data_IF_050741068368
#
_entry.id   IF_050741068368
#
_cell.length_a   1.000
_cell.length_b   1.000
_cell.length_c   1.000
_cell.angle_alpha   90.00
_cell.angle_beta   90.00
_cell.angle_gamma   90.00
#
_symmetry.space_group_name_H-M   'P 1'
#
loop_
_entity.id
_entity.type
_entity.pdbx_description
1 polymer ?
#
# COMPACT_ATOMS: atom_id res chain seq x y z
N UNK A 1 4.95 12.04 -9.04
CA UNK A 1 3.97 12.35 -7.53
C UNK A 1 3.84 13.29 -7.01
N UNK A 2 2.36 13.97 -6.88
CA UNK A 2 1.56 14.96 -6.67
C UNK A 2 2.72 15.49 -4.89
N UNK A 3 3.00 17.18 -5.77
CA UNK A 3 3.51 18.10 -4.64
C UNK A 3 2.32 18.51 -3.36
N UNK A 4 0.77 17.89 -3.73
CA UNK A 4 0.32 17.94 -2.37
C UNK A 4 0.50 17.32 -1.05
N UNK A 5 0.88 17.89 0.08
CA UNK A 5 0.42 17.27 1.12
C UNK A 5 -0.19 16.49 1.68
N UNK A 6 0.03 15.34 2.71
CA UNK A 6 -0.70 14.46 2.77
C UNK A 6 -1.74 15.42 3.68
N UNK A 7 -2.95 14.62 3.29
CA UNK A 7 -4.38 15.02 4.18
C UNK A 7 -5.05 13.95 4.64
N UNK A 8 -5.71 14.33 5.87
CA UNK A 8 -6.47 13.31 6.42
C UNK A 8 -5.22 12.30 6.92
N UNK A 9 -6.24 10.50 7.02
CA UNK A 9 -6.27 9.54 7.48
C UNK A 9 -5.51 9.71 9.01
N UNK A 10 -5.54 10.41 9.69
CA UNK A 10 -5.11 10.67 11.44
C UNK A 10 -5.36 9.12 12.09
N UNK A 11 -6.59 8.63 11.94
CA UNK A 11 -7.14 7.23 12.77
C UNK A 11 -6.24 6.27 12.11
N UNK A 12 -6.03 5.71 10.86
CA UNK A 12 -5.23 5.20 10.08
C UNK A 12 -3.97 4.52 10.49
N UNK A 13 -3.33 6.47 10.27
CA UNK A 13 -1.52 6.68 10.59
C UNK A 13 -1.47 6.68 12.24
N UNK A 14 -2.68 6.57 13.19
CA UNK A 14 -2.37 6.36 14.50
C UNK A 14 -2.38 4.78 15.01
N UNK A 15 -3.21 4.32 13.89
CA UNK A 15 -3.27 2.74 14.41
C UNK A 15 -2.06 2.36 13.36
N UNK A 16 -1.05 2.39 13.01
CA UNK A 16 -0.25 2.55 12.15
C UNK A 16 1.28 2.45 13.18
N UNK A 17 1.01 3.74 13.93
CA UNK A 17 1.76 3.87 14.70
C UNK A 17 2.14 2.84 16.32
N UNK A 18 0.96 2.76 16.51
CA UNK A 18 0.85 1.93 17.69
C UNK A 18 1.67 0.43 17.53
N UNK A 19 1.52 0.33 16.13
CA UNK A 19 2.29 -0.84 15.56
C UNK A 19 3.84 -0.65 16.44
N UNK A 20 4.15 0.58 16.19
CA UNK A 20 5.82 0.99 16.65
C UNK A 20 5.82 0.88 17.95
N UNK A 21 5.11 0.57 18.90
CA UNK A 21 4.90 0.35 20.06
C UNK A 21 5.11 -1.01 20.56
N UNK A 22 4.84 -1.88 20.00
CA UNK A 22 4.95 -3.84 19.92
C UNK A 22 6.55 -3.94 19.85
N UNK A 23 6.58 -5.14 20.43
CA UNK A 23 8.16 -5.86 20.54
C UNK A 23 8.65 -6.57 19.63
N UNK A 24 7.59 -6.78 18.80
CA UNK A 24 7.17 -7.71 18.10
C UNK A 24 6.96 -6.94 16.26
N UNK A 25 7.92 -7.91 14.97
CA UNK A 25 7.72 -7.70 13.62
C UNK A 25 5.65 -7.52 13.75
N UNK A 26 5.50 -6.69 12.73
CA UNK A 26 3.86 -6.85 12.83
C UNK A 26 3.27 -6.60 11.41
N UNK A 27 2.71 -8.02 10.84
CA UNK A 27 2.02 -8.16 9.59
C UNK A 27 0.50 -7.08 9.50
N UNK A 28 0.44 -6.35 8.21
CA UNK A 28 -0.76 -5.68 7.90
C UNK A 28 -1.38 -6.42 6.88
N UNK A 29 -2.59 -6.14 6.86
CA UNK A 29 -3.45 -5.95 5.44
C UNK A 29 -3.91 -4.89 5.65
N UNK A 30 -3.96 -3.93 3.97
CA UNK A 30 -4.66 -3.09 3.92
C UNK A 30 -4.90 -3.19 2.83
N UNK A 31 -6.59 -2.67 2.22
CA UNK A 31 -7.76 -2.95 1.47
C UNK A 31 -8.53 -2.00 1.47
N UNK A 32 -8.91 -1.57 0.09
CA UNK A 32 -9.98 -0.15 -0.27
C UNK A 32 -10.22 -0.37 -1.57
N UNK A 33 -10.51 0.29 -2.39
CA UNK A 33 -11.08 0.66 -3.82
C UNK A 33 -9.88 1.23 -4.43
N UNK A 34 -9.73 1.19 -5.30
CA UNK A 34 -8.37 1.54 -6.42
C UNK A 34 -8.72 3.16 -6.12
N UNK A 35 -7.79 3.60 -6.22
CA UNK A 35 -7.11 5.34 -6.15
C UNK A 35 -7.84 6.04 -4.68
N UNK A 36 -7.82 5.19 -3.83
CA UNK A 36 -8.29 5.32 -2.67
C UNK A 36 -7.36 6.08 -1.46
N UNK A 37 -5.84 5.84 -1.79
CA UNK A 37 -4.49 6.45 -1.48
C UNK A 37 -4.31 5.77 -0.57
N UNK A 38 -4.25 4.31 -0.68
CA UNK A 38 -3.44 2.96 -0.06
C UNK A 38 -1.95 2.74 0.52
N UNK A 39 -1.56 3.19 -1.08
CA UNK A 39 0.08 3.36 -0.66
C UNK A 39 0.83 4.58 -0.63
N UNK A 40 0.55 5.32 -0.98
CA UNK A 40 0.16 6.99 -0.32
C UNK A 40 0.32 7.23 1.52
N UNK A 41 -0.58 6.39 1.69
CA UNK A 41 -0.92 6.37 3.89
C UNK A 41 0.50 4.95 3.66
N UNK A 42 0.97 4.71 3.80
CA UNK A 42 1.99 3.39 3.81
C UNK A 42 3.33 4.57 3.64
N UNK A 43 3.60 4.54 2.45
CA UNK A 43 4.56 5.87 2.42
C UNK A 43 4.70 6.74 3.67
N UNK A 44 3.51 7.56 3.96
CA UNK A 44 3.30 8.54 4.49
C UNK A 44 4.14 8.05 6.10
N UNK A 45 3.31 7.22 6.52
CA UNK A 45 3.74 6.20 7.80
C UNK A 45 4.90 6.20 7.77
N UNK A 46 6.13 5.38 6.58
CA UNK A 46 6.95 4.99 6.77
C UNK A 46 8.54 6.32 6.67
N UNK A 47 7.59 7.49 5.77
CA UNK A 47 8.32 8.67 6.12
C UNK A 47 8.34 9.25 7.30
N UNK A 48 7.43 9.42 8.19
CA UNK A 48 7.17 9.91 9.52
C UNK A 48 7.90 9.03 10.51
N UNK A 49 8.45 8.20 10.25
CA UNK A 49 9.52 7.05 10.88
C UNK A 49 11.04 7.14 10.60
N UNK A 50 11.38 8.17 12.00
CA UNK A 50 12.84 8.43 11.58
C UNK A 50 13.49 7.40 11.28
N UNK A 51 14.93 7.32 10.37
CA UNK A 51 15.60 6.09 10.29
C UNK A 51 15.14 4.93 10.02
N UNK A 52 13.80 4.91 8.99
CA UNK A 52 12.65 3.63 8.28
C UNK A 52 13.50 4.04 6.87
N UNK A 53 13.42 2.42 6.66
CA UNK A 53 13.90 2.28 5.22
C UNK A 53 12.32 1.81 4.80
N UNK A 54 11.77 2.27 3.47
CA UNK A 54 10.81 2.06 2.84
C UNK A 54 10.93 1.14 1.65
N UNK A 55 10.31 -0.12 1.66
CA UNK A 55 10.46 -0.53 0.85
C UNK A 55 9.64 -1.22 -0.56
N UNK A 56 8.97 -0.60 -1.13
CA UNK A 56 7.89 -0.58 -2.01
C UNK A 56 7.58 -2.09 -3.29
N UNK A 57 7.40 -2.46 -3.23
CA UNK A 57 7.02 -3.62 -4.38
C UNK A 57 5.61 -3.67 -4.96
N UNK A 58 5.41 -3.60 -6.21
CA UNK A 58 4.24 -3.53 -6.76
C UNK A 58 4.08 -4.66 -7.76
N UNK A 59 2.89 -5.07 -7.81
CA UNK A 59 2.47 -6.18 -8.73
C UNK A 59 2.07 -5.71 -10.23
N UNK A 60 2.62 -6.11 -11.20
CA UNK A 60 2.40 -5.73 -12.70
C UNK A 60 0.66 -5.79 -13.41
N UNK A 61 0.17 -5.09 -13.74
CA UNK A 61 -1.07 -4.69 -14.34
C UNK A 61 -1.40 -6.21 -14.86
N UNK A 62 -2.15 -6.80 -14.79
CA UNK A 62 -2.57 -7.99 -15.41
C UNK A 62 -2.91 -7.90 -16.28
N UNK A 63 -2.35 -8.64 -17.31
CA UNK A 63 -2.08 -8.70 -19.38
C UNK A 63 -2.43 -10.45 -19.48
N UNK A 64 -2.68 -9.93 -21.04
CA UNK A 64 -2.65 -11.32 -21.52
C UNK A 64 -0.99 -11.87 -21.57
N UNK A 65 -0.09 -11.34 -21.44
CA UNK A 65 1.10 -11.20 -21.44
C UNK A 65 2.22 -11.34 -19.88
N UNK A 66 1.04 -11.20 -18.87
CA UNK A 66 1.69 -11.41 -17.62
C UNK A 66 1.93 -12.83 -17.06
N UNK A 67 2.40 -13.49 -16.47
CA UNK A 67 3.00 -14.68 -16.59
C UNK A 67 3.80 -14.69 -14.96
N UNK A 68 4.04 -15.87 -14.27
CA UNK A 68 4.56 -16.11 -13.00
C UNK A 68 5.89 -15.37 -12.99
N UNK A 69 6.53 -15.73 -14.12
CA UNK A 69 8.20 -15.62 -14.67
C UNK A 69 8.05 -13.98 -14.70
N UNK A 70 7.24 -13.42 -15.57
CA UNK A 70 7.33 -11.61 -15.36
C UNK A 70 7.00 -11.22 -14.46
N UNK A 71 6.36 -11.22 -13.40
CA UNK A 71 6.01 -10.88 -12.19
C UNK A 71 7.55 -11.14 -11.05
N UNK A 72 8.45 -12.06 -11.27
CA UNK A 72 9.32 -12.36 -10.83
C UNK A 72 10.40 -11.84 -11.36
N UNK A 73 10.75 -11.47 -12.61
CA UNK A 73 11.59 -10.19 -13.13
C UNK A 73 11.56 -9.06 -12.82
N UNK A 74 10.19 -8.60 -12.59
CA UNK A 74 10.09 -7.47 -12.25
C UNK A 74 9.57 -7.54 -10.38
N UNK A 75 9.69 -8.28 -9.94
CA UNK A 75 10.12 -8.03 -8.55
C UNK A 75 11.61 -8.31 -8.19
N UNK A 76 12.51 -8.78 -8.93
CA UNK A 76 13.51 -9.19 -9.05
C UNK A 76 14.36 -7.25 -9.26
N UNK A 77 14.03 -7.33 -9.97
CA UNK A 77 13.91 -5.47 -10.37
C UNK A 77 13.81 -4.66 -9.53
N UNK A 78 13.25 -4.70 -8.75
CA UNK A 78 12.34 -3.57 -7.88
C UNK A 78 13.27 -4.08 -6.52
N UNK A 79 13.70 -5.36 -5.99
CA UNK A 79 14.42 -5.46 -5.18
C UNK A 79 15.90 -4.93 -5.04
N UNK A 80 16.01 -5.27 -7.04
CA UNK A 80 17.55 -4.39 -6.94
C UNK A 80 17.80 -3.29 -6.71
N UNK A 81 16.79 -1.98 -7.29
CA UNK A 81 16.50 -1.37 -6.97
C UNK A 81 16.22 -0.62 -5.55
N UNK A 82 15.30 -1.06 -4.85
CA UNK A 82 15.18 -0.45 -3.26
C UNK A 82 16.48 -1.04 -2.07
N UNK A 83 17.18 -1.86 -2.70
CA UNK A 83 18.34 -2.38 -2.28
C UNK A 83 20.22 -2.45 -2.28
N UNK A 84 19.37 -1.74 -3.70
CA UNK A 84 20.92 -0.75 -3.95
C UNK A 84 21.81 -1.81 -4.83
N UNK A 85 21.73 -3.25 -5.38
CA UNK A 85 22.14 -3.98 -5.29
C UNK A 85 22.35 -4.69 -6.81
N UNK A 86 23.21 -5.24 -6.82
CA UNK A 86 22.85 -5.89 -8.47
C UNK A 86 22.04 -6.85 -8.58
N UNK A 87 21.64 -7.10 -9.96
CA UNK A 87 20.10 -8.01 -10.00
C UNK A 87 20.19 -9.29 -9.31
N UNK A 88 19.13 -9.58 -9.23
CA UNK A 88 19.30 -11.24 -8.16
C UNK A 88 18.87 -11.80 -9.44
N UNK A 89 19.07 -13.10 -9.15
CA UNK A 89 18.53 -13.99 -10.21
C UNK A 89 16.89 -14.16 -9.70
N UNK A 90 15.93 -14.30 -10.61
CA UNK A 90 14.42 -14.50 -10.33
C UNK A 90 13.79 -15.77 -10.98
N UNK A 91 14.16 -16.93 -9.87
CA UNK A 91 13.99 -18.03 -10.26
C UNK A 91 12.77 -18.68 -9.43
N UNK A 92 12.81 -18.05 -8.03
CA UNK A 92 12.02 -18.55 -7.13
C UNK A 92 11.60 -17.53 -6.30
N UNK A 93 10.31 -17.55 -6.06
CA UNK A 93 10.14 -16.51 -4.80
C UNK A 93 9.88 -16.96 -3.51
N UNK A 94 10.52 -17.97 -2.89
CA UNK A 94 10.75 -18.53 -1.56
C UNK A 94 12.50 -17.99 -1.85
N UNK A 95 13.39 -18.23 -2.44
CA UNK A 95 14.39 -17.91 -2.62
C UNK A 95 14.59 -16.05 -2.32
N UNK A 96 14.27 -15.80 -3.29
CA UNK A 96 13.34 -14.34 -3.42
C UNK A 96 13.33 -13.54 -2.13
N UNK A 97 12.35 -14.41 -1.17
CA UNK A 97 11.45 -13.59 -0.13
C UNK A 97 12.77 -13.90 0.98
N UNK A 98 13.65 -14.89 1.01
CA UNK A 98 14.76 -14.94 1.91
C UNK A 98 15.74 -14.05 1.98
N UNK A 99 16.23 -13.87 0.33
CA UNK A 99 17.28 -12.88 0.10
C UNK A 99 16.84 -11.69 0.73
N UNK A 100 15.56 -10.70 0.34
CA UNK A 100 14.94 -9.86 1.26
C UNK A 100 14.82 -10.13 2.67
N UNK A 101 14.82 -10.91 3.23
CA UNK A 101 14.74 -11.12 4.29
C UNK A 101 15.89 -11.14 5.37
N UNK A 102 17.32 -11.53 4.76
CA UNK A 102 18.30 -11.02 5.28
C UNK A 102 18.62 -9.85 5.18
N UNK A 103 18.37 -8.85 3.93
CA UNK A 103 18.78 -8.11 3.81
C UNK A 103 17.66 -6.69 4.87
N UNK A 104 17.17 -7.38 4.91
CA UNK A 104 15.82 -6.45 6.26
C UNK A 104 15.78 -7.16 7.62
N UNK A 105 16.72 -8.29 8.36
CA UNK A 105 17.40 -8.48 9.16
C UNK A 105 17.03 -7.84 10.46
N UNK A 106 17.24 -6.33 10.33
CA UNK A 106 17.98 -5.40 11.70
C UNK A 106 17.33 -3.89 10.99
N UNK A 107 16.95 -2.91 12.06
CA UNK A 107 16.38 -1.44 11.56
C UNK A 107 15.05 -1.01 11.47
N UNK A 108 14.92 -0.31 11.56
CA UNK A 108 13.27 0.18 11.25
C UNK A 108 12.93 0.10 9.95
N UNK A 109 11.96 -0.74 9.56
CA UNK A 109 11.91 -1.18 7.73
C UNK A 109 10.77 -1.58 7.77
N UNK A 110 9.81 -1.18 6.86
CA UNK A 110 8.54 -0.23 6.35
C UNK A 110 8.26 -1.27 4.58
N UNK A 111 8.18 -3.10 4.36
CA UNK A 111 7.55 -3.55 2.95
C UNK A 111 6.58 -3.10 2.83
N UNK A 112 5.94 -2.80 1.66
CA UNK A 112 4.93 -2.76 1.21
C UNK A 112 4.92 -3.52 -0.07
N UNK A 113 3.97 -4.95 0.00
CA UNK A 113 3.63 -5.25 -1.64
C UNK A 113 2.51 -4.74 -1.47
N UNK A 114 2.31 -4.24 -2.65
CA UNK A 114 0.86 -2.93 -3.59
C UNK A 114 0.85 -4.16 -4.73
N UNK A 115 -0.50 -4.27 -4.55
CA UNK A 115 -1.48 -4.86 -5.61
C UNK A 115 -1.23 -6.29 -5.82
N UNK A 116 -0.78 -7.23 -3.96
CA UNK A 116 -0.89 -7.99 -3.85
C UNK A 116 -1.50 -9.16 -4.45
N UNK A 117 -2.46 -8.98 -5.24
CA UNK A 117 -3.11 -9.94 -5.61
C UNK A 117 -2.54 -9.93 -6.81
N UNK A 118 -1.97 -8.88 -7.95
CA UNK A 118 -1.56 -9.28 -9.18
C UNK A 118 -0.38 -9.81 -8.73
N UNK A 119 0.62 -10.06 -8.16
CA UNK A 119 2.23 -10.74 -8.04
C UNK A 119 1.75 -12.12 -7.60
N UNK A 120 0.75 -12.23 -7.17
CA UNK A 120 0.49 -13.88 -6.74
C UNK A 120 -0.49 -14.64 -7.70
N UNK A 121 -1.02 -13.80 -8.92
CA UNK A 121 -2.14 -14.21 -9.55
C UNK A 121 -1.98 -15.23 -10.78
N UNK A 122 -0.50 -15.86 -10.71
CA UNK A 122 -0.26 -16.56 -11.95
C UNK A 122 0.66 -17.95 -10.75
N UNK A 123 0.79 -17.40 -10.08
CA UNK A 123 2.01 -18.74 -9.33
C UNK A 123 0.91 -19.34 -8.15
N UNK A 124 0.12 -20.13 -7.77
CA UNK A 124 -0.49 -20.43 -6.52
C UNK A 124 0.42 -21.06 -5.31
N UNK A 125 1.77 -21.05 -5.83
CA UNK A 125 2.66 -21.48 -4.41
C UNK A 125 3.36 -20.11 -3.95
N UNK A 126 3.04 -19.28 -4.51
CA UNK A 126 3.28 -17.32 -3.81
C UNK A 126 3.14 -17.30 -2.46
N UNK A 127 1.62 -17.25 -2.10
CA UNK A 127 0.62 -17.14 -1.24
C UNK A 127 1.40 -17.56 0.25
N UNK A 128 2.10 -19.65 -0.28
CA UNK A 128 3.09 -20.46 0.75
C UNK A 128 3.77 -19.41 1.05
N UNK A 129 4.98 -19.44 -0.16
CA UNK A 129 6.19 -19.10 0.18
C UNK A 129 6.36 -17.66 0.81
N UNK A 130 5.47 -16.94 0.36
CA UNK A 130 5.43 -15.54 1.32
C UNK A 130 5.29 -15.66 2.88
N UNK A 131 4.45 -16.69 2.86
CA UNK A 131 3.63 -17.09 4.43
C UNK A 131 4.88 -17.70 5.18
N UNK A 132 5.82 -18.84 4.72
CA UNK A 132 6.92 -19.35 4.98
C UNK A 132 8.01 -18.56 5.01
N UNK A 133 8.19 -17.91 4.64
CA UNK A 133 9.38 -16.53 4.43
C UNK A 133 8.88 -15.52 5.40
N UNK A 134 7.53 -15.09 5.97
CA UNK A 134 7.31 -14.44 6.99
C UNK A 134 7.47 -15.57 8.40
N UNK A 135 7.06 -16.29 8.68
CA UNK A 135 7.01 -17.07 10.10
C UNK A 135 8.71 -17.60 10.02
N UNK A 136 9.38 -17.86 9.24
CA UNK A 136 10.59 -18.60 9.57
C UNK A 136 11.75 -17.63 9.55
N UNK A 137 11.35 -15.97 8.64
CA UNK A 137 12.83 -15.20 8.92
C UNK A 137 12.40 -13.46 8.98
N UNK A 138 10.92 -13.02 8.54
CA UNK A 138 10.92 -11.95 8.67
C UNK A 138 10.50 -11.34 9.67
N UNK A 139 9.97 -12.11 10.29
CA UNK A 139 9.43 -11.67 11.91
C UNK A 139 10.61 -11.80 12.94
N UNK A 140 11.75 -12.31 12.69
CA UNK A 140 12.35 -11.83 13.32
C UNK A 140 13.23 -10.62 13.30
N UNK A 141 13.10 -9.88 12.85
CA UNK A 141 13.07 -8.18 13.03
C UNK A 141 11.99 -8.14 13.46
N UNK A 142 12.03 -7.23 14.61
CA UNK A 142 11.31 -7.16 15.74
C UNK A 142 10.27 -5.53 15.38
N UNK A 143 11.37 -4.96 14.61
CA UNK A 143 11.08 -3.18 13.90
C UNK A 143 10.94 -3.10 12.28
N UNK A 144 10.22 -4.74 12.19
CA UNK A 144 9.69 -4.60 10.59
C UNK A 144 7.82 -4.72 10.56
N UNK A 145 7.42 -3.81 9.98
CA UNK A 145 6.28 -3.90 9.51
C UNK A 145 6.25 -4.21 8.25
N UNK A 146 5.45 -5.11 7.67
CA UNK A 146 5.30 -5.53 6.27
C UNK A 146 3.29 -5.29 5.85
N UNK A 147 3.10 -5.03 5.08
CA UNK A 147 1.97 -4.29 4.51
C UNK A 147 1.57 -5.03 3.32
N UNK A 148 0.45 -6.25 3.41
CA UNK A 148 0.06 -6.40 2.14
C UNK A 148 -1.51 -5.46 1.80
N UNK A 149 -0.94 -5.05 0.82
CA UNK A 149 -1.78 -4.33 0.28
C UNK A 149 -2.82 -4.70 -1.27
N UNK A 150 -4.07 -4.05 -1.08
CA UNK A 150 -4.47 -4.38 -2.90
C UNK A 150 -6.04 -3.49 -2.87
N UNK A 151 -6.54 -3.76 -3.84
CA UNK A 151 -7.43 -2.86 -4.43
C UNK A 151 -8.73 -4.19 -4.45
N UNK A 152 -8.32 -5.38 -4.55
CA UNK A 152 -8.87 -6.39 -5.11
C UNK A 152 -9.71 -6.73 -3.48
N UNK A 153 -10.57 -5.90 -2.70
CA UNK A 153 -10.94 -6.53 -1.27
C UNK A 153 -11.41 -8.11 -1.11
N UNK A 154 -12.37 -8.30 -1.95
CA UNK A 154 -12.70 -9.76 -1.98
C UNK A 154 -11.37 -10.57 -2.27
N UNK A 155 -10.83 -10.64 -2.66
CA UNK A 155 -9.20 -11.52 -3.24
C UNK A 155 -8.63 -11.78 -1.95
N UNK A 156 -8.77 -10.22 -1.49
CA UNK A 156 -7.76 -10.06 -0.23
C UNK A 156 -8.03 -10.97 0.90
N UNK A 157 -9.47 -11.04 1.24
CA UNK A 157 -10.34 -11.19 2.26
C UNK A 157 -10.48 -13.07 2.13
N UNK A 158 -10.54 -13.23 0.82
CA UNK A 158 -10.69 -14.93 0.37
C UNK A 158 -9.45 -15.66 0.48
N UNK A 159 -8.01 -15.01 -0.22
CA UNK A 159 -6.83 -15.33 0.20
C UNK A 159 -5.73 -15.49 0.93
N UNK A 160 -6.28 -14.19 1.62
CA UNK A 160 -5.15 -14.06 2.87
C UNK A 160 -5.85 -13.66 4.01
N UNK A 161 -6.76 -13.19 4.31
CA UNK A 161 -7.34 -13.35 5.88
C UNK A 161 -8.70 -13.88 6.16
N UNK A 162 -8.85 -14.83 5.16
CA UNK A 162 -9.53 -16.37 5.19
C UNK A 162 -9.10 -17.31 5.09
N UNK A 163 -7.78 -17.25 5.01
CA UNK A 163 -7.02 -18.33 4.97
C UNK A 163 -6.50 -18.48 5.90
N UNK A 164 -6.03 -20.01 6.31
CA UNK A 164 -5.47 -20.81 7.55
C UNK A 164 -4.11 -20.46 7.29
N UNK A 165 -3.59 -20.29 6.29
CA UNK A 165 -1.99 -19.88 6.33
C UNK A 165 -1.53 -18.23 6.90
N UNK A 166 -2.47 -17.33 6.51
CA UNK A 166 -2.61 -16.40 7.48
C UNK A 166 -3.38 -16.04 9.00
N UNK A 167 -4.16 -16.74 9.23
CA UNK A 167 -5.10 -16.81 10.31
C UNK A 167 -4.06 -16.53 11.64
N UNK A 168 -4.55 -15.73 11.93
CA UNK A 168 -4.33 -15.32 13.55
C UNK A 168 -2.69 -14.70 13.35
N UNK A 169 -2.12 -14.20 12.32
CA UNK A 169 -0.58 -13.66 12.11
C UNK A 169 -0.72 -11.95 12.14
N UNK A 170 -2.41 -11.89 11.75
CA UNK A 170 -2.62 -10.03 10.94
C UNK A 170 -2.28 -9.49 12.38
N UNK A 171 -1.17 -8.09 12.83
CA UNK A 171 -1.40 -6.78 13.99
C UNK A 171 -2.79 -6.54 13.79
N UNK A 172 -2.86 -6.09 12.21
CA UNK A 172 -3.61 -5.07 11.93
C UNK A 172 -4.52 -4.79 10.42
N UNK A 173 -5.58 -5.20 10.71
CA UNK A 173 -6.43 -4.81 9.14
C UNK A 173 -6.59 -3.79 9.12
N UNK A 174 -6.62 -3.04 8.19
CA UNK A 174 -6.99 -1.88 7.45
C UNK A 174 -8.28 -1.74 6.41
N UNK A 175 -8.82 -1.42 6.71
CA UNK A 175 -10.14 -0.76 5.42
C UNK A 175 -10.03 0.56 5.19
N UNK A 176 -9.28 1.04 3.81
CA UNK A 176 -9.79 2.25 3.25
C UNK A 176 -10.38 2.51 3.14
N UNK A 177 -11.09 3.82 3.45
CA UNK A 177 -12.66 4.65 3.01
C UNK A 177 -12.34 5.31 2.04
N UNK A 178 -13.13 6.29 1.81
CA UNK A 178 -13.24 7.50 1.21
C UNK A 178 -12.98 8.21 1.84
N UNK A 179 -12.36 10.16 1.47
CA UNK A 179 -11.68 10.82 2.99
C UNK A 179 -13.31 11.27 3.30
N UNK A 180 -13.09 11.52 4.18
CA UNK A 180 -14.29 11.99 5.41
C UNK A 180 -15.39 13.61 4.82
N UNK A 181 -16.20 14.28 4.83
CA UNK A 181 -16.83 15.61 4.27
C UNK A 181 -15.29 16.81 4.51
N UNK A 182 -15.29 16.30 5.81
CA UNK A 182 -14.08 17.66 6.06
C UNK A 182 -12.67 17.23 5.45
N UNK A 183 -12.19 15.93 5.65
CA UNK A 183 -10.83 15.80 5.12
C UNK A 183 -10.88 16.24 3.23
N UNK A 184 -11.79 15.97 2.76
CA UNK A 184 -11.95 16.00 0.99
C UNK A 184 -12.13 17.80 1.35
N UNK A 185 -12.80 18.49 1.89
CA UNK A 185 -12.93 20.06 2.11
C UNK A 185 -11.56 20.53 2.07
N UNK A 186 -10.55 19.51 3.32
CA UNK A 186 -9.00 20.18 3.53
C UNK A 186 -8.59 20.07 2.00
N UNK A 187 -8.66 19.01 1.50
CA UNK A 187 -8.39 18.40 0.55
C UNK A 187 -8.92 19.36 -1.03
N UNK A 188 -9.57 19.71 -1.18
CA UNK A 188 -9.91 21.21 -2.22
C UNK A 188 -9.52 22.70 -1.98
N UNK A 189 -9.58 22.66 -0.36
CA UNK A 189 -8.60 23.97 -0.18
C UNK A 189 -7.12 24.24 -0.77
N UNK A 190 -6.63 22.86 0.00
CA UNK A 190 -5.36 22.64 -1.00
C UNK A 190 -4.92 22.53 -2.37
N UNK A 191 -5.67 22.26 -2.89
CA UNK A 191 -5.48 22.46 -4.07
C UNK A 191 -6.12 23.72 -5.13
N UNK A 192 -6.46 24.41 -4.42
CA UNK A 192 -7.20 25.89 -4.47
C UNK A 192 -8.44 26.26 -4.75
N UNK A 193 -9.27 25.22 -4.61
CA UNK A 193 -10.56 25.46 -5.05
C UNK A 193 -11.62 25.74 -3.41
N UNK A 194 -11.29 26.89 -3.46
CA UNK A 194 -11.84 27.55 -2.35
C UNK A 194 -13.46 28.26 -2.64
N UNK A 195 -14.18 27.45 -3.58
CA UNK A 195 -15.22 28.17 -3.75
C UNK A 195 -16.66 27.69 -2.64
N UNK A 196 -17.58 28.31 -3.05
CA UNK A 196 -19.10 27.94 -1.97
C UNK A 196 -19.11 26.86 -1.16
N UNK A 197 -19.77 26.31 0.03
CA UNK A 197 -20.05 25.33 0.17
C UNK A 197 -21.01 24.18 -0.90
N UNK A 198 -22.00 25.14 -1.69
CA UNK A 198 -22.66 24.47 -2.78
C UNK A 198 -21.73 23.75 -3.49
N UNK A 199 -20.87 24.67 -4.54
CA UNK A 199 -19.99 24.48 -5.32
C UNK A 199 -18.97 23.16 -4.77
N UNK A 200 -18.48 23.09 -3.32
CA UNK A 200 -17.69 21.78 -3.00
C UNK A 200 -18.62 20.61 -2.77
N UNK A 201 -20.15 20.93 -2.30
CA UNK A 201 -20.72 19.91 -2.85
C UNK A 201 -21.20 19.26 -4.08
N UNK A 202 -21.09 19.68 -4.81
CA UNK A 202 -21.25 19.41 -6.77
C UNK A 202 -19.81 18.40 -6.38
N UNK A 203 -18.48 18.98 -6.29
CA UNK A 203 -17.68 18.12 -6.69
C UNK A 203 -17.34 16.77 -6.13
N UNK A 204 -17.87 16.97 -4.73
CA UNK A 204 -17.61 15.88 -3.26
C UNK A 204 -18.75 14.99 -3.71
N UNK A 205 -20.32 15.41 -4.23
CA UNK A 205 -21.37 14.41 -5.48
C UNK A 205 -20.72 13.61 -6.46
N UNK A 206 -19.56 14.00 -7.40
CA UNK A 206 -18.93 13.53 -8.14
C UNK A 206 -17.81 12.35 -8.00
N UNK A 207 -16.93 13.45 -7.12
CA UNK A 207 -15.87 12.24 -6.66
C UNK A 207 -15.64 11.11 -5.48
N UNK A 208 -16.54 11.69 -4.84
CA UNK A 208 -17.05 10.24 -3.64
C UNK A 208 -15.98 10.58 -2.28
N UNK A 209 -15.22 11.60 -2.69
CA UNK A 209 -14.05 11.34 -1.83
C UNK A 209 -12.82 11.12 -2.22
N UNK A 210 -12.81 10.51 -3.25
CA UNK A 210 -11.80 9.91 -3.81
C UNK A 210 -10.88 10.71 -4.00
N UNK A 211 -9.19 10.74 -3.13
CA UNK A 211 -8.18 11.58 -3.66
C UNK A 211 -7.59 11.94 -4.32
N UNK A 212 -8.08 10.59 -5.76
CA UNK A 212 -6.94 10.60 -6.63
C UNK A 212 -8.07 11.75 -7.71
N UNK A 213 -9.59 11.88 -7.59
CA UNK A 213 -10.02 12.40 -8.64
C UNK A 213 -10.33 13.73 -7.94
N UNK A 214 -9.82 14.24 -6.44
CA UNK A 214 -9.91 15.39 -5.85
C UNK A 214 -8.25 16.17 -6.22
N UNK A 215 -7.30 15.18 -6.89
CA UNK A 215 -6.10 16.10 -7.31
C UNK A 215 -6.56 16.46 -8.31
N UNK A 216 -7.44 16.14 -9.80
CA UNK A 216 -7.82 16.74 -11.00
C UNK A 216 -8.52 17.59 -11.14
N UNK A 217 -8.96 18.19 -9.30
CA UNK A 217 -9.76 19.15 -9.27
C UNK A 217 -9.29 20.55 -9.62
N UNK A 218 -9.42 21.71 -10.50
CA UNK A 218 -8.68 23.16 -10.72
C UNK A 218 -9.23 24.47 -9.96
N UNK A 219 -8.27 24.24 -9.06
CA UNK A 219 -8.99 25.71 -7.95
C UNK A 219 -9.57 27.14 -8.09
N UNK A 220 -8.85 27.05 -10.08
CA UNK A 220 -9.82 28.37 -10.41
C UNK A 220 -10.75 28.17 -11.39
N UNK A 221 -11.63 27.17 -11.44
CA UNK A 221 -12.76 26.66 -12.16
C UNK A 221 -14.06 26.28 -11.19
N UNK A 222 -14.95 26.40 -11.64
CA UNK A 222 -16.35 26.18 -11.05
C UNK A 222 -16.41 25.26 -10.90
N UNK A 223 -17.22 24.27 -10.52
CA UNK A 223 -17.50 22.78 -10.40
C UNK A 223 -18.13 22.33 -11.26
N UNK A 224 -19.00 22.84 -11.99
CA UNK A 224 -19.57 22.56 -13.44
C UNK A 224 -18.47 22.48 -14.38
N UNK A 225 -17.47 23.22 -14.51
CA UNK A 225 -15.84 23.11 -15.19
C UNK A 225 -15.28 22.36 -14.80
N UNK A 226 -15.11 21.56 -13.86
CA UNK A 226 -14.32 20.62 -13.47
C UNK A 226 -14.98 19.12 -13.49
N UNK A 227 -16.48 19.34 -13.45
CA UNK A 227 -17.05 17.57 -13.86
C UNK A 227 -16.94 17.57 -15.11
N UNK A 228 -17.14 18.06 -16.56
CA UNK A 228 -16.92 18.17 -17.61
C UNK A 228 -15.50 17.38 -18.25
#
# INVERSE_FOLDING_TARGET
MSNLPFIGRKEELASLHDLTHKKTSSLVALRGRRRIGKSRLIEEFARQRKNCRFLPFSGLVPSSTTTADTEKEEFSRQMSVNLGLHQIKADDWGNMFSYLAKETKKGKIVILFDEISWMGSKDPTFLGKLKNAWDLEFKKNPELIMVLCGSVSAWIEKNILGSTGFMGRFSLVLDLEELSISESTQFLDQVGFCNSPYERCKILGVTGGVPRYLEEIKGNKLADENIK
#
